data_IF_966853470471
#
_entry.id   IF_966853470471
#
_cell.length_a   1.000
_cell.length_b   1.000
_cell.length_c   1.000
_cell.angle_alpha   90.00
_cell.angle_beta   90.00
_cell.angle_gamma   90.00
#
_symmetry.space_group_name_H-M   'P 1'
#
loop_
_entity.id
_entity.type
_entity.pdbx_description
1 polymer ?
#
# COMPACT_ATOMS: atom_id res chain seq x y z
N UNK A 1 42.33 -48.10 24.84
CA UNK A 1 42.70 -47.82 23.45
C UNK A 1 41.56 -48.29 22.95
N UNK A 2 40.93 -47.25 22.33
CA UNK A 2 39.44 -47.00 21.73
C UNK A 2 39.65 -46.59 19.95
N UNK A 3 38.70 -47.24 19.55
CA UNK A 3 38.51 -46.72 18.29
C UNK A 3 36.95 -47.19 18.17
N UNK A 4 36.30 -45.97 17.78
CA UNK A 4 34.38 -45.90 17.58
C UNK A 4 34.70 -45.98 16.11
N UNK A 5 33.79 -46.53 15.21
CA UNK A 5 33.48 -47.01 13.86
C UNK A 5 31.99 -45.94 13.69
N UNK A 6 32.41 -44.52 13.40
CA UNK A 6 31.53 -43.61 12.42
C UNK A 6 30.56 -44.15 11.41
N UNK A 7 29.50 -44.50 11.32
CA UNK A 7 28.86 -44.18 10.62
C UNK A 7 28.61 -43.00 9.54
N UNK A 8 28.72 -42.90 8.14
CA UNK A 8 28.90 -41.66 7.74
C UNK A 8 27.26 -41.69 6.86
N UNK A 9 26.48 -41.02 7.75
CA UNK A 9 25.00 -40.30 6.60
C UNK A 9 25.35 -39.27 5.78
N UNK A 10 25.84 -39.41 4.29
CA UNK A 10 25.43 -38.42 3.56
C UNK A 10 24.01 -38.01 3.32
N UNK A 11 23.97 -36.67 4.36
CA UNK A 11 22.64 -35.72 3.88
C UNK A 11 23.24 -34.92 2.83
N UNK A 12 22.42 -35.43 1.54
CA UNK A 12 22.41 -34.41 0.53
C UNK A 12 21.77 -33.09 0.59
N UNK A 13 22.36 -32.55 1.06
CA UNK A 13 22.38 -30.84 1.14
C UNK A 13 21.50 -30.09 -0.24
N UNK A 14 20.16 -30.15 -0.18
CA UNK A 14 19.40 -29.37 -1.16
C UNK A 14 19.61 -27.97 -0.89
N UNK A 15 20.47 -27.05 -1.77
CA UNK A 15 20.77 -25.94 -1.63
C UNK A 15 19.50 -25.35 -2.22
N UNK A 16 18.46 -24.81 -1.85
CA UNK A 16 17.66 -24.42 -1.72
C UNK A 16 18.13 -22.68 -2.36
N UNK A 17 17.90 -22.58 -3.31
CA UNK A 17 18.00 -20.84 -3.30
C UNK A 17 17.36 -20.04 -1.94
N UNK A 18 17.22 -19.84 -1.00
CA UNK A 18 16.27 -18.77 -0.19
C UNK A 18 17.32 -17.65 -0.75
N UNK A 19 16.69 -17.07 -1.17
CA UNK A 19 16.98 -15.60 -1.68
C UNK A 19 16.29 -15.05 0.00
N UNK A 20 17.50 -15.11 0.64
CA UNK A 20 17.56 -14.45 2.09
C UNK A 20 16.71 -12.74 1.86
N UNK A 21 14.95 -12.26 2.12
CA UNK A 21 15.03 -11.12 2.27
C UNK A 21 15.25 -10.26 3.13
N UNK A 22 16.12 -9.24 2.70
CA UNK A 22 16.86 -8.59 3.06
C UNK A 22 15.93 -8.10 4.13
N UNK A 23 16.61 -8.08 5.55
CA UNK A 23 15.78 -7.26 6.64
C UNK A 23 15.98 -5.77 5.89
N UNK A 24 14.41 -5.31 6.70
CA UNK A 24 13.98 -4.10 6.17
C UNK A 24 15.52 -2.99 6.88
N UNK A 25 16.11 -1.86 6.48
CA UNK A 25 16.88 -1.16 7.67
C UNK A 25 15.94 -0.67 8.76
N UNK A 26 16.58 -0.56 9.80
CA UNK A 26 15.33 -0.20 11.09
C UNK A 26 14.43 1.02 11.11
N UNK A 27 14.74 1.84 9.94
CA UNK A 27 13.79 3.17 10.26
C UNK A 27 12.84 2.89 9.17
N UNK A 28 13.01 1.63 7.98
CA UNK A 28 12.08 1.17 6.99
C UNK A 28 11.34 0.32 7.47
N UNK A 29 11.84 -0.51 8.68
CA UNK A 29 10.68 -0.89 9.30
C UNK A 29 9.73 -0.22 10.31
N UNK A 30 9.97 1.23 10.85
CA UNK A 30 9.62 1.52 11.80
C UNK A 30 8.41 2.49 11.53
N UNK A 31 8.53 2.60 10.10
CA UNK A 31 7.47 3.13 9.20
C UNK A 31 6.40 2.11 8.82
N UNK A 32 6.95 0.60 8.41
CA UNK A 32 5.71 -0.22 8.07
C UNK A 32 5.06 -0.07 9.81
N UNK A 33 5.65 -0.41 10.67
CA UNK A 33 5.01 -0.57 12.16
C UNK A 33 4.14 0.50 12.68
N UNK A 34 4.45 1.85 12.23
CA UNK A 34 3.24 2.76 12.38
C UNK A 34 2.71 2.79 11.26
N UNK A 35 2.38 2.73 10.06
CA UNK A 35 1.18 2.21 8.96
C UNK A 35 0.29 0.93 9.88
N UNK A 36 1.13 0.24 10.20
CA UNK A 36 -0.05 -0.78 10.88
C UNK A 36 -0.54 -1.18 12.10
N UNK A 37 0.04 0.15 12.92
CA UNK A 37 -0.69 0.69 14.04
C UNK A 37 -1.67 1.27 13.46
N UNK A 38 -1.70 2.03 12.64
CA UNK A 38 -2.67 3.04 12.35
C UNK A 38 -3.96 2.57 11.74
N UNK A 39 -3.44 1.23 11.17
CA UNK A 39 -4.32 0.65 10.26
C UNK A 39 -5.00 0.09 11.33
N UNK A 40 -4.63 -0.79 12.50
CA UNK A 40 -5.28 -1.16 13.71
C UNK A 40 -6.41 -0.40 14.33
N UNK A 41 -5.93 1.13 14.46
CA UNK A 41 -6.98 2.34 15.02
C UNK A 41 -7.99 2.19 14.31
N UNK A 42 -7.72 2.29 12.67
CA UNK A 42 -8.70 2.70 12.19
C UNK A 42 -9.77 1.78 11.62
N UNK A 43 -9.21 -0.01 12.07
CA UNK A 43 -10.47 -1.31 12.15
C UNK A 43 -11.12 -1.21 13.36
N UNK A 44 -10.47 -0.96 14.32
CA UNK A 44 -11.22 -0.96 15.65
C UNK A 44 -12.34 0.24 15.44
N UNK A 45 -11.65 1.80 15.11
CA UNK A 45 -12.81 3.03 15.46
C UNK A 45 -13.84 2.38 14.50
N UNK A 46 -13.83 1.75 13.45
CA UNK A 46 -14.97 0.89 12.94
C UNK A 46 -15.76 -0.27 12.57
N UNK A 47 -15.02 -1.06 14.30
CA UNK A 47 -15.61 -2.16 14.42
C UNK A 47 -15.29 -3.36 13.66
N UNK A 48 -14.27 -3.25 12.88
CA UNK A 48 -13.92 -4.45 12.13
C UNK A 48 -12.93 -4.86 12.66
N UNK A 49 -13.60 -6.28 12.80
CA UNK A 49 -12.40 -7.61 13.61
C UNK A 49 -11.83 -7.74 12.89
N UNK A 50 -9.99 -8.46 13.45
CA UNK A 50 -9.20 -9.16 13.27
C UNK A 50 -8.02 -8.30 12.34
N UNK A 51 -7.04 -8.75 12.02
CA UNK A 51 -6.14 -7.72 11.49
C UNK A 51 -5.83 -7.37 10.50
N UNK A 52 -5.16 -5.85 9.92
CA UNK A 52 -4.89 -5.11 8.85
C UNK A 52 -4.82 -5.80 7.69
N UNK A 53 -4.30 -5.89 6.50
CA UNK A 53 -3.40 -5.98 5.35
C UNK A 53 -2.58 -5.89 6.10
N UNK A 54 -1.55 -6.79 5.91
CA UNK A 54 0.34 -6.14 5.90
C UNK A 54 1.00 -5.41 4.98
N UNK A 55 1.67 -4.62 5.67
CA UNK A 55 2.31 -3.78 4.73
C UNK A 55 3.96 -4.35 4.52
N UNK A 56 3.85 -4.32 3.21
CA UNK A 56 4.84 -4.77 2.66
C UNK A 56 5.75 -4.09 1.13
N UNK A 57 7.40 -4.00 1.46
CA UNK A 57 7.91 -3.24 0.28
C UNK A 57 7.61 -4.37 -1.03
N UNK A 58 6.80 -3.81 -1.87
CA UNK A 58 6.73 -4.75 -3.36
C UNK A 58 7.94 -4.75 -4.05
N UNK A 59 8.33 -6.06 -4.61
CA UNK A 59 9.37 -6.11 -6.07
C UNK A 59 9.17 -6.09 -7.38
N UNK A 60 7.53 -5.76 -7.48
CA UNK A 60 7.00 -6.33 -8.95
C UNK A 60 7.88 -4.60 -9.95
N UNK A 61 7.86 -4.69 -11.25
CA UNK A 61 8.67 -4.31 -11.61
C UNK A 61 7.94 -3.03 -11.64
N UNK A 62 6.28 -2.53 -11.84
CA UNK A 62 5.70 -1.40 -12.19
C UNK A 62 5.41 -0.44 -10.43
N UNK A 63 5.45 -1.40 -9.27
CA UNK A 63 6.05 -0.50 -8.23
C UNK A 63 7.23 0.34 -8.39
N UNK A 64 8.72 -0.99 -8.48
CA UNK A 64 9.56 -0.28 -8.25
C UNK A 64 10.05 0.39 -8.92
N UNK A 65 9.44 0.60 -10.55
CA UNK A 65 9.87 2.03 -11.54
C UNK A 65 9.09 3.37 -11.26
N UNK A 66 8.33 3.16 -10.21
CA UNK A 66 7.69 4.18 -9.68
C UNK A 66 8.13 5.35 -9.28
N UNK A 67 8.57 6.61 -10.01
CA UNK A 67 9.35 7.72 -9.88
C UNK A 67 8.65 8.13 -8.20
N UNK A 68 7.75 8.04 -7.75
CA UNK A 68 6.76 8.78 -6.89
C UNK A 68 6.25 7.54 -5.44
N UNK A 69 5.97 7.90 -4.75
CA UNK A 69 5.25 7.16 -3.91
C UNK A 69 4.04 6.59 -4.30
N UNK A 70 4.19 4.75 -4.33
CA UNK A 70 3.54 4.22 -4.92
C UNK A 70 2.63 3.03 -4.02
N UNK A 71 1.32 2.58 -4.36
CA UNK A 71 1.19 1.25 -3.48
C UNK A 71 -0.20 0.26 -4.46
N UNK A 72 -0.25 -0.63 -3.92
CA UNK A 72 -1.73 -1.13 -4.61
C UNK A 72 -2.02 -2.33 -3.20
N UNK A 73 -3.36 -2.51 -2.96
CA UNK A 73 -3.73 -3.42 -2.17
C UNK A 73 -3.94 -4.69 -2.69
N UNK A 74 -3.70 -5.66 -2.07
CA UNK A 74 -4.09 -7.10 -3.13
C UNK A 74 -4.54 -7.84 -1.92
N UNK A 75 -5.76 -8.73 -1.98
CA UNK A 75 -6.24 -9.82 -1.18
C UNK A 75 -5.37 -11.13 -1.02
N UNK A 76 -4.29 -11.47 -1.70
CA UNK A 76 -2.99 -12.39 -1.73
C UNK A 76 -2.36 -12.37 -1.23
N UNK A 77 -2.36 -12.87 0.16
CA UNK A 77 -0.96 -13.36 1.38
C UNK A 77 -0.41 -14.63 1.01
N UNK A 78 0.89 -14.50 1.30
CA UNK A 78 2.38 -14.97 1.20
C UNK A 78 2.48 -16.08 2.18
N UNK A 79 3.24 -16.99 1.75
CA UNK A 79 3.65 -18.01 3.15
C UNK A 79 3.91 -17.53 4.81
N UNK A 80 4.50 -16.43 4.76
CA UNK A 80 5.14 -15.42 5.95
C UNK A 80 3.19 -14.52 6.61
N UNK A 81 2.62 -14.60 5.81
CA UNK A 81 1.48 -13.70 6.00
C UNK A 81 0.22 -14.37 6.31
N UNK A 82 0.27 -15.70 7.09
CA UNK A 82 -0.70 -16.29 7.62
C UNK A 82 -1.84 -15.68 8.61
N UNK A 83 -2.93 -15.75 8.26
CA UNK A 83 -3.89 -14.78 9.02
C UNK A 83 -4.31 -13.87 8.47
N UNK A 84 -3.52 -12.86 7.46
CA UNK A 84 -3.89 -11.72 7.57
C UNK A 84 -4.79 -11.24 6.25
N UNK A 85 -5.83 -10.52 6.02
CA UNK A 85 -6.98 -10.57 4.99
C UNK A 85 -6.25 -9.97 3.91
N UNK A 86 -4.46 -9.89 3.78
CA UNK A 86 -4.51 -9.52 2.40
C UNK A 86 -2.72 -8.24 2.49
N UNK A 87 -2.45 -8.11 1.44
CA UNK A 87 -1.16 -6.84 1.85
C UNK A 87 -1.43 -6.07 1.19
N UNK A 88 -0.56 -4.79 1.70
CA UNK A 88 -0.15 -3.42 1.04
C UNK A 88 0.84 -3.39 0.83
N UNK A 89 1.20 -3.67 -0.63
CA UNK A 89 2.75 -3.49 -1.24
C UNK A 89 3.07 -2.33 -1.90
N UNK A 90 4.42 -1.31 -1.44
CA UNK A 90 4.32 -0.10 -0.96
C UNK A 90 5.67 -0.19 -2.16
N UNK A 91 6.43 0.85 -2.74
CA UNK A 91 8.00 0.73 -3.34
C UNK A 91 8.43 1.89 -2.32
N UNK A 92 9.57 1.98 -2.28
CA UNK A 92 10.52 2.46 -1.66
C UNK A 92 10.50 3.94 -0.88
N UNK A 93 10.06 4.76 -2.30
CA UNK A 93 9.54 5.73 -2.34
C UNK A 93 8.16 6.25 -1.38
N UNK A 94 7.29 5.31 -1.44
CA UNK A 94 6.41 5.43 -0.10
C UNK A 94 6.93 5.53 1.33
N UNK A 95 8.12 5.05 1.07
CA UNK A 95 9.03 4.58 2.91
C UNK A 95 9.73 6.18 3.03
N UNK A 96 10.28 6.66 1.87
CA UNK A 96 11.00 7.64 2.46
C UNK A 96 10.36 9.04 2.29
N UNK A 97 9.48 9.48 1.80
CA UNK A 97 8.45 10.66 2.28
C UNK A 97 7.35 10.57 3.07
N UNK A 98 7.57 10.65 4.11
CA UNK A 98 6.26 10.65 5.78
C UNK A 98 5.22 11.44 5.32
N UNK A 99 5.01 12.35 4.57
CA UNK A 99 4.07 12.98 4.24
C UNK A 99 2.59 12.08 3.19
N UNK A 100 3.62 12.17 1.63
CA UNK A 100 2.55 11.78 1.06
C UNK A 100 2.47 9.95 1.01
N UNK A 101 3.34 9.35 2.10
CA UNK A 101 2.73 8.11 2.27
C UNK A 101 1.53 7.47 3.21
N UNK A 102 1.40 8.32 4.32
CA UNK A 102 0.40 8.34 4.59
C UNK A 102 -1.18 8.48 3.70
N UNK A 103 -1.19 9.54 2.95
CA UNK A 103 -2.08 9.01 1.77
C UNK A 103 -2.51 8.19 0.84
N UNK A 104 -1.30 7.32 0.42
CA UNK A 104 -0.67 6.38 -0.23
C UNK A 104 -1.59 5.48 0.40
N UNK A 105 -1.23 5.09 1.89
CA UNK A 105 -1.46 3.92 2.77
C UNK A 105 -2.68 3.32 3.10
N UNK A 106 -3.36 5.23 3.35
CA UNK A 106 -5.24 5.57 3.94
C UNK A 106 -5.92 5.25 2.89
N UNK A 107 -5.31 5.34 1.62
CA UNK A 107 -5.93 4.57 0.25
C UNK A 107 -6.53 3.62 -0.05
N UNK A 108 -4.79 2.72 -0.19
CA UNK A 108 -4.98 1.28 -0.41
C UNK A 108 -6.11 0.61 1.14
N UNK A 109 -5.68 1.17 2.29
CA UNK A 109 -6.59 0.78 3.08
C UNK A 109 -7.90 0.62 2.96
N UNK A 110 -8.13 1.79 2.05
CA UNK A 110 -9.77 1.96 2.02
C UNK A 110 -10.51 0.72 1.02
N UNK A 111 -9.42 0.73 0.18
CA UNK A 111 -9.82 -0.43 -0.96
C UNK A 111 -9.92 -1.87 -0.11
N UNK A 112 -8.98 -1.77 0.99
CA UNK A 112 -9.53 -2.95 1.69
C UNK A 112 -10.89 -3.07 2.65
N UNK A 113 -11.00 -2.05 3.43
CA UNK A 113 -12.22 -1.43 4.38
C UNK A 113 -13.32 -1.69 3.45
N UNK A 114 -13.69 -0.84 2.12
CA UNK A 114 -14.68 -1.03 1.48
C UNK A 114 -14.86 -2.45 0.73
N UNK A 115 -13.80 -3.27 0.91
CA UNK A 115 -13.98 -4.48 0.03
C UNK A 115 -13.93 -4.70 -1.64
N UNK A 116 -12.65 -3.33 -1.66
CA UNK A 116 -12.66 -3.52 -3.27
C UNK A 116 -11.37 -4.78 -3.78
N UNK A 117 -11.86 -5.71 -3.41
CA UNK A 117 -10.89 -6.87 -4.11
C UNK A 117 -11.39 -7.34 -5.44
N UNK A 118 -10.48 -7.82 -5.62
CA UNK A 118 -9.79 -8.48 -7.02
C UNK A 118 -11.47 -8.92 -7.79
N UNK A 119 -12.49 -8.38 -8.50
CA UNK A 119 -13.51 -8.50 -9.04
C UNK A 119 -14.60 -7.72 -8.95
N UNK A 120 -14.63 -6.90 -7.48
CA UNK A 120 -16.01 -6.10 -7.74
C UNK A 120 -15.95 -4.71 -8.26
N UNK A 121 -14.77 -4.66 -8.24
CA UNK A 121 -14.19 -2.99 -9.18
C UNK A 121 -13.88 -3.15 -10.65
N UNK A 122 -13.99 -4.46 -11.27
CA UNK A 122 -13.85 -4.76 -12.79
C UNK A 122 -14.53 -3.98 -13.66
N UNK A 123 -15.80 -3.75 -13.29
CA UNK A 123 -16.17 -3.09 -14.62
C UNK A 123 -16.47 -1.23 -13.97
N UNK A 124 -15.95 -1.37 -12.84
CA UNK A 124 -16.36 0.17 -12.00
C UNK A 124 -15.14 0.57 -11.31
N UNK A 125 -13.89 0.50 -11.75
CA UNK A 125 -12.50 1.04 -11.27
C UNK A 125 -12.40 2.22 -10.85
N UNK A 126 -13.12 3.05 -12.00
CA UNK A 126 -13.08 4.40 -11.94
C UNK A 126 -13.74 4.59 -10.43
N UNK A 127 -14.99 4.27 -10.40
CA UNK A 127 -15.75 4.75 -9.12
C UNK A 127 -15.16 4.06 -7.62
N UNK A 128 -14.64 3.26 -7.90
CA UNK A 128 -13.74 2.44 -6.93
C UNK A 128 -12.42 3.50 -5.94
N UNK A 129 -11.74 3.96 -7.30
CA UNK A 129 -10.47 4.81 -6.86
C UNK A 129 -11.14 5.96 -6.40
N UNK A 130 -12.36 7.27 -6.46
CA UNK A 130 -12.77 7.79 -6.53
C UNK A 130 -13.19 7.40 -4.93
N UNK A 131 -14.01 6.34 -4.94
CA UNK A 131 -14.70 5.92 -3.47
C UNK A 131 -13.82 5.72 -2.82
N UNK A 132 -12.49 4.83 -2.78
CA UNK A 132 -11.24 4.91 -1.84
C UNK A 132 -10.49 6.16 -1.52
N UNK A 133 -10.23 6.97 -2.91
CA UNK A 133 -9.82 8.51 -2.11
C UNK A 133 -11.19 9.51 -1.34
N UNK A 134 -12.18 9.15 -1.45
CA UNK A 134 -12.89 9.93 -0.44
C UNK A 134 -13.15 9.39 0.74
N UNK A 135 -12.89 8.15 0.72
CA UNK A 135 -12.76 6.94 2.24
C UNK A 135 -11.61 7.34 2.67
N UNK A 136 -10.56 7.42 2.16
CA UNK A 136 -9.14 7.75 3.29
C UNK A 136 -8.71 9.34 3.65
N UNK A 137 -9.64 10.26 2.98
CA UNK A 137 -9.41 11.40 3.85
C UNK A 137 -10.12 11.30 5.50
N UNK A 138 -11.10 10.22 6.00
CA UNK A 138 -11.83 9.60 6.80
C UNK A 138 -10.68 8.59 7.44
N UNK A 139 -10.01 8.34 6.80
CA UNK A 139 -8.84 7.18 7.78
C UNK A 139 -8.28 7.70 7.87
N UNK A 140 -7.43 8.80 7.10
CA UNK A 140 -6.10 9.79 7.34
C UNK A 140 -6.44 10.50 8.84
N UNK A 141 -7.52 10.92 8.63
CA UNK A 141 -8.00 11.61 10.11
C UNK A 141 -8.02 10.33 11.16
N UNK A 142 -8.55 9.58 11.29
CA UNK A 142 -8.77 8.68 12.38
C UNK A 142 -7.19 7.69 12.44
N UNK A 143 -6.48 7.72 11.63
CA UNK A 143 -5.19 6.50 11.79
C UNK A 143 -3.84 8.28 12.23
N UNK A 144 -4.06 8.97 11.54
CA UNK A 144 -3.53 10.03 11.61
C UNK A 144 -3.21 11.53 12.29
N UNK A 145 -4.41 11.54 12.79
CA UNK A 145 -5.23 12.42 13.69
C UNK A 145 -5.05 13.64 13.15
N UNK A 146 -5.09 13.95 11.67
CA UNK A 146 -5.12 15.28 11.15
C UNK A 146 -6.53 15.58 10.58
N UNK A 147 -6.54 17.15 11.13
CA UNK A 147 -7.47 17.73 10.65
C UNK A 147 -7.92 17.57 9.62
N UNK A 148 -9.75 17.73 9.42
CA UNK A 148 -10.25 17.46 7.82
C UNK A 148 -9.69 18.23 6.99
N UNK A 149 -9.22 19.33 7.31
CA UNK A 149 -8.39 19.96 5.87
C UNK A 149 -7.56 19.97 5.68
N UNK A 150 -6.24 19.41 6.28
CA UNK A 150 -4.63 18.40 6.45
C UNK A 150 -4.88 17.75 5.62
N UNK A 151 -6.04 16.43 6.10
CA UNK A 151 -6.23 14.76 5.46
C UNK A 151 -6.94 15.64 3.90
N UNK A 152 -7.94 16.51 3.56
CA UNK A 152 -8.12 16.67 2.58
C UNK A 152 -7.16 17.21 1.72
N UNK A 153 -6.17 18.17 1.91
CA UNK A 153 -5.19 18.55 1.38
C UNK A 153 -4.06 17.85 0.71
N UNK A 154 -3.99 16.82 2.04
CA UNK A 154 -2.71 15.78 1.97
C UNK A 154 -3.31 14.66 0.55
N UNK A 155 -4.59 14.33 0.81
CA UNK A 155 -5.23 13.29 -0.53
C UNK A 155 -5.22 14.03 -1.48
N UNK A 156 -5.31 14.99 -1.65
CA UNK A 156 -5.53 15.95 -2.73
C UNK A 156 -4.21 16.05 -3.35
N UNK A 157 -3.26 16.24 -2.62
CA UNK A 157 -1.48 16.36 -3.20
C UNK A 157 -0.87 15.00 -3.76
N UNK A 158 -1.42 13.95 -2.78
CA UNK A 158 -1.07 12.23 -3.65
C UNK A 158 -1.78 12.46 -4.92
N UNK A 159 -3.24 12.93 -5.22
CA UNK A 159 -4.10 12.50 -6.33
C UNK A 159 -3.15 13.50 -7.25
N UNK A 160 -2.93 14.92 -7.05
CA UNK A 160 -2.24 15.60 -7.94
C UNK A 160 -0.60 14.62 -8.93
N UNK A 161 -0.12 14.53 -7.13
CA UNK A 161 1.16 13.72 -7.88
C UNK A 161 1.18 12.27 -8.59
N UNK A 162 -0.20 11.85 -8.86
CA UNK A 162 -0.15 10.92 -9.50
C UNK A 162 -0.66 11.45 -11.40
N UNK A 163 -1.30 12.49 -11.15
CA UNK A 163 -1.74 12.90 -12.54
C UNK A 163 0.02 13.75 -13.10
N UNK A 164 0.87 14.13 -12.14
CA UNK A 164 1.70 15.14 -12.84
C UNK A 164 2.82 13.91 -13.28
N UNK A 165 3.11 12.42 -12.35
CA UNK A 165 3.66 11.32 -12.75
C UNK A 165 3.34 10.89 -14.58
N UNK A 166 1.61 10.82 -14.41
CA UNK A 166 1.46 10.72 -16.27
C UNK A 166 1.56 11.48 -17.05
N UNK A 167 1.09 12.72 -16.87
CA UNK A 167 1.85 14.07 -17.42
C UNK A 167 3.20 14.11 -18.17
N UNK A 168 4.15 13.51 -17.15
CA UNK A 168 5.62 13.35 -17.46
C UNK A 168 6.15 12.11 -18.10
N UNK A 169 5.16 11.19 -18.45
CA UNK A 169 5.42 9.86 -19.05
C UNK A 169 5.68 8.68 -18.20
N UNK A 170 5.91 9.17 -16.91
CA UNK A 170 6.09 7.91 -15.69
C UNK A 170 4.87 7.02 -15.66
N UNK A 171 5.12 6.36 -16.87
CA UNK A 171 3.85 5.20 -17.10
C UNK A 171 4.04 3.82 -16.55
N UNK A 172 4.53 3.78 -15.12
CA UNK A 172 4.45 2.80 -14.21
C UNK A 172 3.31 2.50 -13.49
N UNK A 173 1.89 2.92 -14.10
CA UNK A 173 1.06 2.74 -13.55
C UNK A 173 0.65 1.40 -12.56
N UNK A 174 0.75 1.15 -11.64
CA UNK A 174 1.00 -0.05 -10.80
C UNK A 174 -0.46 -1.10 -11.10
N UNK A 175 -1.53 -0.42 -11.61
CA UNK A 175 -2.57 -0.98 -12.06
C UNK A 175 -3.54 0.08 -13.17
N UNK A 176 -3.86 -0.43 -14.75
CA UNK A 176 -3.67 -0.30 -15.46
C UNK A 176 -5.11 0.59 -15.93
N UNK A 177 -5.02 1.34 -16.85
CA UNK A 177 -6.08 2.71 -17.67
C UNK A 177 -6.91 3.32 -16.37
N UNK A 178 -5.99 3.89 -15.94
CA UNK A 178 -6.27 5.10 -14.78
C UNK A 178 -6.58 6.56 -15.33
N UNK A 179 -7.51 7.02 -15.10
CA UNK A 179 -8.05 8.42 -15.62
C UNK A 179 -7.44 9.33 -14.41
N UNK A 180 -6.67 9.74 -14.25
CA UNK A 180 -5.98 9.96 -12.74
C UNK A 180 -6.47 11.59 -12.79
N UNK A 181 -6.70 12.46 -13.92
CA UNK A 181 -7.16 13.89 -13.71
C UNK A 181 -8.92 13.75 -13.87
N UNK A 182 -9.49 12.87 -14.34
CA UNK A 182 -10.68 12.70 -13.82
C UNK A 182 -10.95 12.24 -12.20
N UNK A 183 -10.56 11.20 -12.10
CA UNK A 183 -10.33 10.85 -10.32
C UNK A 183 -9.85 12.45 -9.56
N UNK A 184 -8.98 13.31 -10.02
CA UNK A 184 -8.32 13.87 -8.90
C UNK A 184 -9.56 15.18 -9.18
N UNK A 185 -10.41 15.40 -10.55
CA UNK A 185 -11.58 16.39 -10.37
C UNK A 185 -12.26 15.94 -9.74
N UNK A 186 -13.46 14.90 -9.86
CA UNK A 186 -14.34 14.35 -8.98
C UNK A 186 -13.98 14.33 -7.54
N UNK A 187 -12.53 14.12 -7.14
CA UNK A 187 -12.60 14.33 -5.70
C UNK A 187 -13.00 15.61 -5.14
N UNK A 188 -11.97 16.43 -5.80
CA UNK A 188 -12.21 18.28 -5.40
C UNK A 188 -13.09 18.16 -5.95
N UNK A 189 -14.37 17.73 -6.92
CA UNK A 189 -15.50 17.82 -6.39
C UNK A 189 -16.28 17.82 -5.44
N UNK A 190 -15.74 16.77 -4.82
CA UNK A 190 -16.91 16.30 -3.65
C UNK A 190 -16.68 17.03 -2.15
N UNK A 191 -15.47 17.29 -2.49
CA UNK A 191 -14.75 18.62 -1.03
C UNK A 191 -14.96 19.57 -1.42
N UNK A 192 -15.23 20.28 -2.38
CA UNK A 192 -15.72 21.67 -2.88
C UNK A 192 -14.36 22.33 -3.05
N UNK A 193 -13.32 21.68 -3.26
CA UNK A 193 -11.81 22.07 -4.09
C UNK A 193 -11.92 22.62 -5.58
N UNK A 194 -11.25 23.81 -5.67
CA UNK A 194 -11.18 23.65 -7.02
C UNK A 194 -10.22 22.79 -7.64
N UNK A 195 -10.18 21.76 -8.71
CA UNK A 195 -9.11 21.32 -9.03
C UNK A 195 -8.87 21.55 -10.76
N UNK A 196 -7.39 21.74 -11.17
CA UNK A 196 -6.66 21.74 -12.52
C UNK A 196 -6.13 20.72 -12.32
N UNK A 197 -5.78 20.06 -13.88
CA UNK A 197 -5.12 19.52 -14.32
C UNK A 197 -3.79 20.13 -14.85
N UNK A 198 -3.92 20.92 -15.05
CA UNK A 198 -2.62 21.62 -15.55
C UNK A 198 -2.28 22.18 -13.81
#
# INVERSE_FOLDING_TARGET
>A
MGRLMAVAVVVLGVTGCASQLKPYADPEQARIDEYERAAEQILRSRGIDGPPPVVRIGSDPALVNAGRPAAYYTPRTGLGDLGRPGRILINRAAIADDYIAQAVLSQELAHFVLGHADGRCRDRRHECEVEASITSVELLMTGWDLSYADAVRLQYAYLKSVVLAVQRGDTTTVAGDRDPCRQLQEFAARFKASATCE
#
